data_IF_598552609212
#
_entry.id   IF_598552609212
#
_cell.length_a   1.000
_cell.length_b   1.000
_cell.length_c   1.000
_cell.angle_alpha   90.00
_cell.angle_beta   90.00
_cell.angle_gamma   90.00
#
_symmetry.space_group_name_H-M   'P 1'
#
loop_
_entity.id
_entity.type
_entity.pdbx_description
1 polymer ?
#
# COMPACT_ATOMS: atom_id res chain seq x y z
N UNK A 1 3.55 1.86 -24.74
CA UNK A 1 3.14 0.74 -23.98
C UNK A 1 3.84 0.05 -22.68
N UNK A 2 4.38 0.47 -21.71
CA UNK A 2 5.01 -0.02 -20.70
C UNK A 2 4.62 -1.73 -20.78
N UNK A 3 5.73 -2.50 -20.70
CA UNK A 3 5.44 -3.97 -20.65
C UNK A 3 5.34 -3.97 -18.92
N UNK A 4 4.71 -4.96 -18.82
CA UNK A 4 4.24 -5.52 -16.69
C UNK A 4 5.88 -6.07 -16.93
N UNK A 5 6.33 -6.07 -15.87
CA UNK A 5 7.86 -6.57 -15.45
C UNK A 5 7.39 -7.69 -15.20
N UNK A 6 7.78 -8.83 -16.00
CA UNK A 6 7.41 -10.41 -15.72
C UNK A 6 7.30 -10.43 -13.82
N UNK A 7 6.58 -11.38 -13.26
CA UNK A 7 6.08 -11.66 -12.25
C UNK A 7 7.26 -11.97 -11.18
N UNK A 8 7.71 -13.16 -11.71
CA UNK A 8 9.36 -13.57 -11.82
C UNK A 8 10.43 -13.10 -11.37
N UNK A 9 10.78 -12.07 -12.62
CA UNK A 9 11.58 -11.00 -11.85
C UNK A 9 11.31 -9.63 -10.79
N UNK A 10 9.80 -9.33 -10.74
CA UNK A 10 9.51 -9.01 -9.52
C UNK A 10 9.83 -9.55 -8.24
N UNK A 11 9.46 -10.79 -8.21
CA UNK A 11 9.82 -11.77 -6.76
C UNK A 11 10.74 -11.79 -6.71
N UNK A 12 12.13 -12.06 -7.74
CA UNK A 12 13.44 -11.88 -7.28
C UNK A 12 14.49 -10.89 -6.94
N UNK A 13 13.43 -9.90 -7.56
CA UNK A 13 14.17 -8.37 -7.00
C UNK A 13 13.59 -8.25 -5.50
N UNK A 14 12.65 -8.96 -5.48
CA UNK A 14 12.40 -8.83 -3.86
C UNK A 14 12.85 -9.46 -2.96
N UNK A 15 13.32 -10.95 -3.45
CA UNK A 15 13.50 -11.80 -1.93
C UNK A 15 15.29 -11.18 -1.97
N UNK A 16 16.15 -10.88 -3.60
CA UNK A 16 17.30 -10.48 -2.97
C UNK A 16 17.74 -8.88 -2.46
N UNK A 17 16.21 -7.91 -2.35
CA UNK A 17 16.38 -6.79 -0.63
C UNK A 17 16.00 -7.75 0.29
N UNK A 18 15.22 -8.75 0.55
CA UNK A 18 15.33 -9.45 1.85
C UNK A 18 16.84 -10.09 2.21
N UNK A 19 17.33 -10.54 1.73
CA UNK A 19 18.42 -10.94 1.69
C UNK A 19 19.44 -9.95 2.35
N UNK A 20 19.76 -9.22 1.30
CA UNK A 20 20.51 -8.12 1.51
C UNK A 20 20.26 -7.54 2.77
N UNK A 21 18.97 -6.42 2.75
CA UNK A 21 18.88 -5.75 3.57
C UNK A 21 17.69 -5.92 4.86
N UNK A 22 16.80 -7.16 4.42
CA UNK A 22 15.62 -7.20 5.38
C UNK A 22 15.86 -8.30 6.72
N UNK A 23 16.91 -7.95 7.12
CA UNK A 23 17.30 -8.71 8.22
C UNK A 23 16.78 -8.78 8.99
N UNK A 24 16.20 -7.67 9.90
CA UNK A 24 15.12 -6.97 10.54
C UNK A 24 14.09 -6.94 10.82
N UNK A 25 13.36 -7.66 9.34
CA UNK A 25 12.11 -7.59 8.87
C UNK A 25 11.99 -6.79 7.70
N UNK A 26 10.72 -6.74 7.12
CA UNK A 26 10.61 -5.64 5.73
C UNK A 26 9.18 -5.67 5.21
N UNK A 27 8.89 -4.83 4.81
CA UNK A 27 7.19 -3.84 4.55
C UNK A 27 7.40 -4.19 3.03
N UNK A 28 6.53 -4.85 2.35
CA UNK A 28 6.49 -5.24 0.69
C UNK A 28 5.22 -3.95 0.52
N UNK A 29 5.20 -2.73 -0.21
CA UNK A 29 4.42 -2.08 -0.36
C UNK A 29 3.77 -1.77 -2.02
N UNK A 30 2.21 -2.79 -2.44
CA UNK A 30 2.26 -2.50 -3.47
C UNK A 30 2.26 -4.19 -4.14
N UNK A 31 2.41 -5.15 -4.00
CA UNK A 31 2.80 -6.58 -3.85
C UNK A 31 2.98 -7.45 -2.86
N UNK A 32 2.21 -8.50 -2.95
CA UNK A 32 1.34 -8.72 -4.02
C UNK A 32 0.22 -8.34 -4.67
N UNK A 33 -0.52 -8.20 -5.48
CA UNK A 33 -1.78 -7.73 -6.34
C UNK A 33 -2.36 -9.02 -6.89
N UNK A 34 -2.03 -10.36 -6.98
CA UNK A 34 -3.34 -11.33 -7.39
C UNK A 34 -2.30 -12.53 -6.43
N UNK A 35 -3.72 -13.62 -6.53
CA UNK A 35 -3.09 -14.48 -5.39
C UNK A 35 -1.70 -15.31 -6.26
N UNK A 36 -1.81 -15.64 -7.39
CA UNK A 36 -0.84 -16.42 -8.12
C UNK A 36 0.83 -15.58 -7.44
N UNK A 37 1.01 -14.16 -7.35
CA UNK A 37 1.80 -13.72 -6.80
C UNK A 37 2.15 -14.03 -5.44
N UNK A 38 1.41 -14.03 -4.63
CA UNK A 38 0.90 -14.57 -3.11
C UNK A 38 1.61 -15.79 -3.00
N UNK A 39 1.08 -17.03 -3.75
CA UNK A 39 1.78 -18.16 -3.79
C UNK A 39 2.95 -18.15 -3.75
N UNK A 40 3.42 -17.76 -4.97
CA UNK A 40 5.44 -17.94 -5.71
C UNK A 40 5.48 -17.08 -4.49
N UNK A 41 5.83 -15.78 -4.17
CA UNK A 41 6.10 -15.05 -3.16
C UNK A 41 6.29 -16.49 -1.88
N UNK A 42 5.66 -16.79 -1.43
CA UNK A 42 5.00 -17.52 -0.05
C UNK A 42 6.11 -18.95 -0.43
N UNK A 43 6.10 -19.60 -1.52
CA UNK A 43 6.79 -20.60 -2.15
C UNK A 43 8.78 -20.47 -1.66
N UNK A 44 8.93 -19.23 -2.53
CA UNK A 44 10.33 -18.46 -2.33
C UNK A 44 10.64 -18.10 -1.11
N UNK A 45 9.70 -17.25 -0.23
CA UNK A 45 9.95 -16.97 0.89
C UNK A 45 10.23 -18.00 1.92
N UNK A 46 9.55 -19.52 1.96
CA UNK A 46 9.87 -20.60 2.62
C UNK A 46 11.40 -20.96 1.95
N UNK A 47 12.07 -21.22 1.18
CA UNK A 47 12.86 -21.50 1.07
C UNK A 47 14.47 -21.05 1.24
N UNK A 48 13.91 -19.34 2.10
CA UNK A 48 15.07 -18.31 2.95
C UNK A 48 14.32 -18.83 4.12
N UNK A 49 13.56 -19.74 4.32
CA UNK A 49 13.30 -19.99 5.94
C UNK A 49 12.75 -18.38 6.95
N UNK A 50 11.98 -18.00 5.43
CA UNK A 50 11.36 -16.43 5.89
C UNK A 50 9.66 -16.93 5.59
N UNK A 51 8.88 -15.92 6.63
CA UNK A 51 7.42 -15.86 6.02
C UNK A 51 6.66 -14.63 6.45
N UNK A 52 5.92 -14.21 6.00
CA UNK A 52 4.89 -12.92 6.20
C UNK A 52 4.49 -13.26 7.38
N UNK A 53 4.58 -12.36 8.29
CA UNK A 53 3.85 -11.87 9.70
C UNK A 53 2.58 -11.92 10.03
N UNK A 54 2.32 -10.73 8.69
CA UNK A 54 1.20 -10.30 8.43
C UNK A 54 0.75 -9.73 6.78
N UNK A 55 -0.37 -9.52 6.45
CA UNK A 55 -1.23 -8.61 5.32
C UNK A 55 -2.26 -7.72 5.90
N UNK A 56 -1.73 -6.39 5.84
CA UNK A 56 -2.40 -4.91 6.13
C UNK A 56 -3.51 -4.47 5.45
N UNK A 57 -4.39 -4.45 5.85
CA UNK A 57 -5.55 -4.19 4.70
C UNK A 57 -5.98 -2.75 5.22
N UNK A 58 -6.08 -2.05 4.68
CA UNK A 58 -6.54 -0.55 4.55
C UNK A 58 -7.78 -0.36 4.16
N UNK A 59 -9.00 -0.50 4.71
CA UNK A 59 -10.18 -0.46 4.27
C UNK A 59 -10.77 0.60 3.93
N UNK A 60 -11.64 0.66 2.92
CA UNK A 60 -12.46 2.18 2.42
C UNK A 60 -12.94 2.02 1.65
N UNK A 61 -14.21 2.94 1.77
CA UNK A 61 -15.21 2.77 0.58
C UNK A 61 -14.99 3.31 -1.05
N UNK A 62 -15.54 2.31 -2.16
CA UNK A 62 -14.58 3.81 -3.42
C UNK A 62 -14.88 4.76 -3.55
N UNK A 63 -15.61 5.22 -3.11
CA UNK A 63 -16.18 7.02 -2.62
C UNK A 63 -15.59 7.40 -2.25
N UNK A 64 -15.07 7.53 -0.73
CA UNK A 64 -14.34 7.76 -0.16
C UNK A 64 -12.52 7.72 -0.99
N UNK A 65 -12.08 6.44 -1.85
CA UNK A 65 -11.03 6.26 -2.02
C UNK A 65 -10.50 7.63 -3.40
N UNK A 66 -11.55 7.56 -4.10
CA UNK A 66 -12.42 8.65 -5.01
C UNK A 66 -11.94 9.79 -4.71
N UNK A 67 -12.82 10.50 -3.97
CA UNK A 67 -12.90 10.99 -3.01
C UNK A 67 -11.02 11.91 -2.63
N UNK A 68 -10.64 10.79 -1.50
CA UNK A 68 -9.47 11.30 -1.52
C UNK A 68 -8.15 11.37 -2.78
N UNK A 69 -8.27 10.62 -3.48
CA UNK A 69 -7.13 10.64 -4.69
C UNK A 69 -7.23 11.81 -5.29
N UNK A 70 -8.47 11.91 -6.00
CA UNK A 70 -9.05 13.32 -6.60
C UNK A 70 -8.77 14.50 -6.18
N UNK A 71 -8.69 14.43 -5.20
CA UNK A 71 -8.33 15.67 -4.34
C UNK A 71 -6.89 16.25 -4.14
N UNK A 72 -6.63 14.71 -4.12
CA UNK A 72 -4.78 15.07 -3.98
C UNK A 72 -4.31 16.17 -4.97
N UNK A 73 -3.54 16.96 -4.24
CA UNK A 73 -2.36 17.42 -4.91
C UNK A 73 -0.76 17.09 -4.50
N UNK A 74 0.65 17.36 -5.46
CA UNK A 74 1.61 17.55 -5.16
C UNK A 74 2.46 18.27 -5.70
N UNK A 75 3.49 19.11 -5.10
CA UNK A 75 4.73 19.78 -5.47
C UNK A 75 5.63 18.66 -6.17
N UNK A 76 6.66 19.61 -7.14
CA UNK A 76 7.52 18.60 -7.69
C UNK A 76 8.66 18.08 -6.78
N UNK A 77 8.24 18.68 -5.46
CA UNK A 77 9.87 17.90 -4.38
C UNK A 77 9.13 16.83 -3.79
N UNK A 78 7.70 16.42 -3.84
CA UNK A 78 6.83 15.49 -3.43
C UNK A 78 6.01 15.84 -2.08
N UNK A 79 6.23 16.67 -2.04
CA UNK A 79 5.14 16.99 -0.97
C UNK A 79 3.58 17.29 -0.90
N UNK A 80 2.72 16.16 -0.62
CA UNK A 80 1.17 16.14 -0.03
C UNK A 80 0.48 16.90 -0.30
N UNK A 81 -0.64 17.25 -0.47
CA UNK A 81 -1.92 18.68 0.05
C UNK A 81 -3.03 17.61 -0.79
N UNK A 82 -3.68 17.99 0.20
CA UNK A 82 -5.51 17.84 -0.54
C UNK A 82 -6.55 18.83 -0.82
N UNK A 83 -7.07 18.92 -1.37
CA UNK A 83 -8.28 20.44 -1.46
C UNK A 83 -9.08 20.33 -0.31
N UNK A 84 -9.53 19.32 -0.11
CA UNK A 84 -10.49 19.24 1.35
C UNK A 84 -10.04 19.28 2.86
N UNK A 85 -8.95 18.01 2.71
CA UNK A 85 -8.17 17.90 4.03
C UNK A 85 -7.25 18.35 4.72
N UNK A 86 -6.34 18.91 3.77
CA UNK A 86 -5.30 19.62 3.93
C UNK A 86 -4.79 20.47 2.91
N UNK A 87 -5.36 21.55 2.88
CA UNK A 87 -5.51 22.39 1.77
C UNK A 87 -4.31 23.48 1.91
N UNK A 88 -3.18 24.06 0.94
CA UNK A 88 -2.54 24.80 0.85
C UNK A 88 -2.81 26.04 1.36
N UNK A 89 -1.85 26.50 2.12
CA UNK A 89 -2.19 28.39 2.58
C UNK A 89 -2.49 28.89 1.58
N UNK A 90 -2.02 28.97 0.42
CA UNK A 90 -2.20 29.74 -1.14
C UNK A 90 -2.11 28.61 -1.98
N UNK A 91 -3.67 28.66 -2.81
CA UNK A 91 -3.91 28.41 -3.95
C UNK A 91 -3.00 27.73 -4.98
N UNK A 92 -3.09 26.65 -5.16
CA UNK A 92 -1.90 26.30 -6.36
C UNK A 92 -0.52 26.03 -5.92
N UNK A 93 0.18 26.63 -4.32
CA UNK A 93 1.26 26.69 -4.09
C UNK A 93 1.85 25.54 -3.14
N UNK A 94 3.11 25.34 -2.73
CA UNK A 94 3.29 24.51 -1.98
C UNK A 94 3.91 25.39 -0.98
N UNK A 95 3.38 24.95 0.44
CA UNK A 95 3.78 26.01 1.60
C UNK A 95 5.15 25.89 2.21
N UNK A 96 5.95 24.32 1.68
CA UNK A 96 7.45 24.04 1.83
C UNK A 96 8.13 24.57 1.35
N UNK A 97 7.84 24.69 -0.51
CA UNK A 97 9.05 25.12 -1.62
C UNK A 97 8.50 26.35 -2.14
N UNK A 98 7.19 26.39 -2.14
CA UNK A 98 6.56 27.92 -3.40
C UNK A 98 6.23 27.64 -4.51
N UNK A 99 6.80 25.93 -4.54
CA UNK A 99 6.21 25.69 -5.96
C UNK A 99 4.82 25.32 -6.59
N UNK A 100 4.41 25.03 -7.68
CA UNK A 100 3.31 25.06 -8.00
C UNK A 100 2.87 23.17 -7.30
N UNK A 101 1.53 23.43 -7.32
CA UNK A 101 1.19 22.33 -6.91
C UNK A 101 -0.05 21.33 -7.92
N UNK A 102 0.39 20.63 -8.18
CA UNK A 102 -0.52 19.70 -9.44
C UNK A 102 -1.05 18.38 -9.02
N UNK A 103 -2.02 17.80 -9.59
CA UNK A 103 -2.90 16.85 -9.39
C UNK A 103 -2.07 15.76 -10.46
N UNK A 104 -1.84 14.26 -9.58
CA UNK A 104 -0.64 13.40 -10.47
C UNK A 104 -2.52 13.08 -11.95
N UNK A 105 -1.41 12.44 -12.57
CA UNK A 105 -2.45 11.95 -14.13
C UNK A 105 -3.32 11.00 -13.32
N UNK A 106 -2.66 10.02 -12.68
CA UNK A 106 -3.15 8.92 -11.86
C UNK A 106 -4.26 8.92 -11.00
N UNK A 107 -4.25 10.22 -10.59
CA UNK A 107 -5.49 10.75 -9.48
C UNK A 107 -6.79 11.51 -10.38
N UNK A 108 -6.97 11.05 -11.83
CA UNK A 108 -8.35 11.81 -12.05
C UNK A 108 -9.37 10.61 -11.71
N UNK A 109 -10.43 11.08 -11.46
CA UNK A 109 -11.66 10.19 -10.82
C UNK A 109 -12.01 9.52 -12.06
N UNK A 110 -11.68 9.33 -13.52
CA UNK A 110 -11.89 7.99 -14.12
C UNK A 110 -10.88 7.47 -14.03
N UNK A 111 -9.54 8.11 -14.23
CA UNK A 111 -8.47 6.61 -14.07
C UNK A 111 -8.19 5.96 -12.58
N UNK A 112 -8.83 6.35 -11.53
CA UNK A 112 -9.39 5.97 -10.15
C UNK A 112 -9.94 4.90 -10.03
N UNK A 113 -11.51 4.84 -10.31
CA UNK A 113 -12.65 4.61 -10.84
C UNK A 113 -11.80 3.22 -11.59
N UNK A 114 -11.51 3.60 -12.87
CA UNK A 114 -10.55 2.29 -13.40
C UNK A 114 -9.97 1.20 -12.49
N UNK A 115 -8.85 2.05 -12.10
CA UNK A 115 -7.73 1.17 -10.85
C UNK A 115 -8.62 0.48 -9.94
N UNK A 116 -9.61 1.01 -9.01
CA UNK A 116 -10.46 0.10 -8.61
C UNK A 116 -11.09 -1.09 -9.15
N UNK A 117 -11.72 -1.45 -10.50
CA UNK A 117 -12.06 -2.27 -11.05
C UNK A 117 -10.82 -3.15 -11.19
N UNK A 118 -9.83 -2.88 -11.83
CA UNK A 118 -9.02 -3.76 -11.30
C UNK A 118 -8.33 -3.83 -10.17
N UNK A 119 -8.49 -2.81 -9.37
CA UNK A 119 -7.88 -3.97 -7.75
C UNK A 119 -9.33 -4.83 -7.33
N UNK A 120 -10.64 -4.79 -7.59
CA UNK A 120 -11.54 -5.62 -7.22
C UNK A 120 -11.70 -6.89 -7.84
N UNK A 121 -11.22 -6.86 -9.08
CA UNK A 121 -11.13 -7.84 -9.71
C UNK A 121 -9.62 -9.03 -9.94
N UNK A 122 -7.94 -8.51 -9.18
CA UNK A 122 -7.42 -8.79 -9.11
C UNK A 122 -6.27 -9.09 -7.98
N UNK A 123 -6.61 -8.43 -7.08
CA UNK A 123 -5.86 -7.87 -5.74
C UNK A 123 -7.42 -8.12 -4.63
N UNK A 124 -8.49 -7.51 -4.35
CA UNK A 124 -9.49 -8.25 -3.41
C UNK A 124 -9.71 -9.74 -2.87
N UNK A 125 -9.45 -10.23 -3.92
CA UNK A 125 -8.88 -12.34 -3.83
C UNK A 125 -8.13 -12.20 -2.76
N UNK A 126 -7.19 -11.61 -2.86
CA UNK A 126 -5.94 -11.73 -1.40
C UNK A 126 -6.66 -11.37 -0.61
N UNK A 127 -7.57 -10.67 0.20
CA UNK A 127 -8.58 -10.55 1.54
C UNK A 127 -8.58 -12.15 1.79
N UNK A 128 -9.60 -12.50 1.32
CA UNK A 128 -9.83 -13.97 1.47
C UNK A 128 -8.67 -14.81 1.61
N UNK A 129 -7.54 -14.65 0.39
CA UNK A 129 -6.38 -15.92 0.84
C UNK A 129 -5.21 -15.77 2.25
N UNK A 130 -5.67 -14.37 2.59
CA UNK A 130 -4.69 -13.97 3.62
C UNK A 130 -5.43 -13.92 5.07
N UNK A 131 -6.84 -14.10 4.64
CA UNK A 131 -8.12 -14.24 6.39
C UNK A 131 -7.56 -15.93 6.47
N UNK A 132 -7.99 -16.41 5.43
CA UNK A 132 -8.11 -17.96 5.50
C UNK A 132 -6.55 -18.59 6.29
N UNK A 133 -6.07 -18.14 5.74
CA UNK A 133 -4.09 -18.20 6.84
C UNK A 133 -3.75 -17.61 7.91
N UNK A 134 -4.88 -16.45 8.39
CA UNK A 134 -4.90 -16.27 9.55
C UNK A 134 -3.83 -14.82 9.79
N UNK A 135 -3.35 -14.29 8.30
CA UNK A 135 -2.65 -13.20 8.12
C UNK A 135 -3.30 -12.13 8.15
N UNK A 136 -4.36 -11.72 7.55
CA UNK A 136 -4.56 -10.53 7.66
C UNK A 136 -5.28 -9.43 8.46
N UNK A 137 -4.99 -8.14 8.57
CA UNK A 137 -5.25 -7.33 9.88
C UNK A 137 -5.77 -6.17 8.82
N UNK A 138 -7.39 -6.00 9.37
CA UNK A 138 -7.89 -5.07 8.82
C UNK A 138 -8.09 -3.88 9.51
N UNK A 139 -7.65 -2.66 9.05
CA UNK A 139 -7.98 -1.26 9.37
C UNK A 139 -8.60 -0.16 8.68
N UNK A 140 -9.52 0.63 9.43
CA UNK A 140 -10.57 1.80 9.30
C UNK A 140 -9.72 2.87 8.23
N UNK A 141 -9.98 2.61 7.34
CA UNK A 141 -9.07 3.75 6.22
C UNK A 141 -10.21 5.14 6.23
N UNK A 142 -10.99 5.02 6.88
CA UNK A 142 -11.75 6.39 6.81
C UNK A 142 -11.70 7.55 8.06
N UNK A 143 -10.65 6.79 8.97
CA UNK A 143 -9.64 7.68 10.43
C UNK A 143 -9.04 8.58 9.82
N UNK A 144 -8.48 9.22 10.93
CA UNK A 144 -7.29 10.65 10.33
C UNK A 144 -5.93 9.26 10.35
N UNK A 145 -4.78 9.93 9.45
CA UNK A 145 -3.57 9.55 9.60
C UNK A 145 -2.60 8.62 10.80
N UNK A 146 -3.10 9.77 11.49
CA UNK A 146 -2.27 9.17 13.03
C UNK A 146 -3.45 7.96 13.40
N UNK A 147 -4.33 8.04 13.55
CA UNK A 147 -5.31 6.53 14.50
C UNK A 147 -5.30 5.76 13.57
N UNK A 148 -5.05 5.68 12.26
CA UNK A 148 -4.72 4.43 11.41
C UNK A 148 -3.12 3.99 11.82
N UNK A 149 -2.37 5.13 11.84
CA UNK A 149 -0.98 4.65 11.98
C UNK A 149 -0.51 4.20 13.87
N UNK A 150 -1.07 4.51 14.15
CA UNK A 150 -1.29 3.71 15.90
C UNK A 150 -1.79 2.88 15.96
N UNK A 151 -2.93 2.46 15.19
CA UNK A 151 -3.43 1.43 15.26
C UNK A 151 -2.49 -0.24 14.65
N UNK A 152 -1.98 0.84 13.45
CA UNK A 152 -1.03 -0.40 12.76
C UNK A 152 -0.12 -0.91 13.61
N UNK A 153 0.37 0.43 13.95
CA UNK A 153 1.92 -0.01 15.13
C UNK A 153 1.64 -0.79 16.46
N UNK A 154 0.45 -0.60 16.63
CA UNK A 154 0.04 -1.48 18.31
C UNK A 154 -0.08 -2.59 17.25
N UNK A 155 -0.76 -3.41 16.54
CA UNK A 155 -1.15 -4.52 16.11
C UNK A 155 0.90 -5.65 15.87
N UNK A 156 1.80 -4.79 14.69
CA UNK A 156 2.48 -4.87 14.72
C UNK A 156 3.29 -5.87 16.19
N UNK A 157 3.40 -4.50 16.79
CA UNK A 157 4.02 -4.73 17.94
C UNK A 157 3.27 -6.05 19.13
N UNK A 158 1.92 -5.95 18.76
CA UNK A 158 1.51 -7.54 19.41
C UNK A 158 2.15 -8.86 19.15
N UNK A 159 2.08 -8.74 17.73
CA UNK A 159 2.62 -9.89 16.47
C UNK A 159 4.07 -9.96 16.88
N UNK A 160 4.64 -9.05 17.01
CA UNK A 160 6.19 -9.64 17.72
C UNK A 160 6.36 -9.92 19.10
N UNK A 161 5.70 -9.61 19.96
CA UNK A 161 5.76 -9.92 20.83
C UNK A 161 5.10 -11.57 20.94
N UNK A 162 4.15 -11.94 20.32
CA UNK A 162 3.75 -12.96 20.00
C UNK A 162 4.26 -14.35 19.36
N UNK A 163 5.64 -13.27 18.63
CA UNK A 163 6.47 -14.44 18.32
C UNK A 163 7.72 -14.97 18.83
N UNK A 164 7.87 -13.96 19.94
CA UNK A 164 9.37 -13.76 21.22
C UNK A 164 8.46 -15.18 21.93
N UNK A 165 7.49 -15.49 22.11
CA UNK A 165 7.46 -16.22 23.29
C UNK A 165 7.28 -17.98 22.43
#
# INVERSE_FOLDING_TARGET
>A
KGELVPDDLVIKMILDKVETEGADGFLLDGFPRTVGQADALGGEMSGLGRRLTAALLVDAADEEVVRRLSGRRQCKQGHVFHVDFDPPKHDGVCDQDGTKLAQRDDDRPEIVQRRLVEYHRATEPLVDYYEERGLLRCFDGTRSPTEVHDHIRATLATLRLEEQL
#
